data_IF_196130691308
#
_entry.id   IF_196130691308
#
_cell.length_a   1.000
_cell.length_b   1.000
_cell.length_c   1.000
_cell.angle_alpha   90.00
_cell.angle_beta   90.00
_cell.angle_gamma   90.00
#
_symmetry.space_group_name_H-M   'P 1'
#
loop_
_entity.id
_entity.type
_entity.pdbx_description
1 polymer ?
#
# COMPACT_ATOMS: atom_id res chain seq x y z
N UNK A 1 10.85 -5.90 11.32
CA UNK A 1 10.65 -4.24 11.24
C UNK A 1 9.17 -4.58 11.02
N UNK A 2 8.38 -3.40 11.92
CA UNK A 2 7.33 -3.14 12.36
C UNK A 2 6.09 -2.57 11.67
N UNK A 3 6.41 -1.59 10.41
CA UNK A 3 5.91 -0.60 9.69
C UNK A 3 6.82 -0.71 8.25
N UNK A 4 6.15 -0.41 7.18
CA UNK A 4 6.46 -0.08 6.07
C UNK A 4 6.37 1.55 5.91
N UNK A 5 6.97 2.50 4.93
CA UNK A 5 6.98 3.38 4.56
C UNK A 5 7.11 3.09 2.89
N UNK A 6 5.82 3.15 2.20
CA UNK A 6 5.93 3.58 0.62
C UNK A 6 5.88 4.36 -0.08
N UNK A 7 7.07 4.86 -0.05
CA UNK A 7 6.82 6.25 -0.78
C UNK A 7 7.90 5.62 -2.13
N UNK A 8 7.29 4.78 -3.09
CA UNK A 8 7.79 4.39 -4.67
C UNK A 8 7.05 4.88 -5.75
N UNK A 9 7.28 4.92 -6.61
CA UNK A 9 6.41 5.56 -7.57
C UNK A 9 5.23 5.13 -7.49
N UNK A 10 4.25 6.19 -7.76
CA UNK A 10 2.54 5.74 -7.62
C UNK A 10 1.89 4.70 -7.59
N UNK A 11 2.28 4.42 -9.24
CA UNK A 11 1.72 3.18 -9.66
C UNK A 11 2.04 1.71 -9.02
N UNK A 12 3.09 2.04 -7.89
CA UNK A 12 3.74 0.54 -7.82
C UNK A 12 3.61 1.07 -6.09
N UNK A 13 2.38 1.76 -5.42
CA UNK A 13 1.79 1.97 -3.93
C UNK A 13 0.87 0.65 -3.94
N UNK A 14 0.43 -0.04 -4.17
CA UNK A 14 -0.65 -0.83 -4.40
C UNK A 14 -0.27 -2.33 -4.19
N UNK A 15 0.55 -2.19 -4.97
CA UNK A 15 1.43 -4.20 -4.86
C UNK A 15 2.27 -3.68 -3.89
N UNK A 16 3.23 -2.79 -3.53
CA UNK A 16 3.86 -3.33 -2.03
C UNK A 16 3.46 -2.74 -1.02
N UNK A 17 2.37 -1.96 -0.70
CA UNK A 17 1.48 -2.15 0.39
C UNK A 17 0.59 -3.34 0.54
N UNK A 18 0.29 -3.86 -0.26
CA UNK A 18 -1.11 -5.01 -0.34
C UNK A 18 -0.11 -6.55 0.06
N UNK A 19 1.49 -5.95 -0.12
CA UNK A 19 2.57 -6.84 0.04
C UNK A 19 2.74 -7.12 1.53
N UNK A 20 3.30 -5.89 2.14
CA UNK A 20 3.50 -5.41 3.40
C UNK A 20 2.42 -5.52 4.22
N UNK A 21 1.05 -5.30 3.93
CA UNK A 21 0.10 -5.39 5.10
C UNK A 21 0.09 -7.33 5.20
N UNK A 22 0.14 -8.04 3.97
CA UNK A 22 -0.58 -9.30 4.08
C UNK A 22 0.49 -9.92 4.96
N UNK A 23 2.25 -9.60 5.02
CA UNK A 23 2.79 -9.42 5.64
C UNK A 23 3.20 -9.51 7.49
N UNK A 24 1.88 -8.75 7.31
CA UNK A 24 1.17 -8.08 9.05
C UNK A 24 1.82 -7.07 9.67
N UNK A 25 2.24 -6.03 8.63
CA UNK A 25 3.22 -4.81 8.69
C UNK A 25 2.12 -3.87 8.78
N UNK A 26 2.46 -2.92 9.84
CA UNK A 26 1.76 -1.43 9.22
C UNK A 26 2.15 -0.69 8.23
N UNK A 27 1.46 -0.05 7.49
CA UNK A 27 1.60 0.84 6.08
C UNK A 27 1.23 1.87 6.30
N UNK A 28 2.48 2.79 5.70
CA UNK A 28 2.14 4.45 5.11
C UNK A 28 2.31 4.24 4.20
N UNK A 29 1.18 4.97 3.54
CA UNK A 29 1.84 4.95 1.81
C UNK A 29 1.81 6.32 1.54
N UNK A 30 2.50 7.06 0.96
CA UNK A 30 2.62 8.25 0.28
C UNK A 30 1.51 8.73 -0.54
N UNK A 31 0.99 9.77 -0.54
CA UNK A 31 -0.20 10.36 -1.76
C UNK A 31 0.33 10.20 -3.26
N UNK A 32 0.20 10.57 -4.40
CA UNK A 32 -1.42 9.75 -4.25
C UNK A 32 -1.32 8.35 -3.88
N UNK A 33 -2.26 7.92 -3.20
CA UNK A 33 -2.16 6.41 -2.37
C UNK A 33 -2.17 5.28 -3.57
N UNK A 34 -3.23 5.67 -5.26
CA UNK A 34 -3.13 4.74 -6.17
C UNK A 34 -3.29 5.63 -7.48
N UNK A 35 -3.70 4.65 -8.26
CA UNK A 35 -4.07 5.84 -9.52
C UNK A 35 -5.34 5.12 -9.85
N UNK A 36 -6.03 4.37 -9.81
CA UNK A 36 -6.89 4.39 -9.57
C UNK A 36 -8.28 3.53 -8.85
N UNK A 37 -9.27 3.54 -8.39
CA UNK A 37 -10.02 3.63 -6.80
C UNK A 37 -9.72 2.22 -6.98
N UNK A 38 -9.91 0.92 -7.84
CA UNK A 38 -9.85 -0.34 -7.55
C UNK A 38 -8.81 -0.85 -7.10
N UNK A 39 -7.91 0.21 -7.16
CA UNK A 39 -6.57 -0.10 -6.77
C UNK A 39 -6.01 0.05 -5.19
N UNK A 40 -7.09 1.14 -4.84
CA UNK A 40 -7.00 1.63 -2.92
C UNK A 40 -8.22 0.94 -2.42
N UNK A 41 -9.17 0.13 -2.99
CA UNK A 41 -9.69 -0.95 -2.55
C UNK A 41 -9.29 -2.26 -1.91
N UNK A 42 -8.35 -2.15 -2.78
CA UNK A 42 -7.42 -3.31 -2.74
C UNK A 42 -6.62 -3.04 -1.55
N UNK A 43 -6.21 -2.00 -1.51
CA UNK A 43 -5.24 -1.89 -0.08
C UNK A 43 -6.08 -1.98 1.19
N UNK A 44 -7.29 -1.44 1.20
CA UNK A 44 -8.03 -1.28 2.20
C UNK A 44 -8.54 -2.37 2.63
N UNK A 45 -8.72 -3.53 1.74
CA UNK A 45 -9.00 -4.72 2.10
C UNK A 45 -8.07 -5.64 2.57
N UNK A 46 -6.68 -5.10 2.49
CA UNK A 46 -5.91 -5.97 3.28
C UNK A 46 -5.05 -5.65 4.22
N UNK A 47 -5.66 -4.19 4.67
CA UNK A 47 -5.54 -3.69 5.88
C UNK A 47 -6.29 -4.50 7.62
#
# INVERSE_FOLDING_TARGET
>A
MEAVIVATPNHTHSEYSVAALKAGKHVFCEKPMALRLGDCDRMIRAA
#
